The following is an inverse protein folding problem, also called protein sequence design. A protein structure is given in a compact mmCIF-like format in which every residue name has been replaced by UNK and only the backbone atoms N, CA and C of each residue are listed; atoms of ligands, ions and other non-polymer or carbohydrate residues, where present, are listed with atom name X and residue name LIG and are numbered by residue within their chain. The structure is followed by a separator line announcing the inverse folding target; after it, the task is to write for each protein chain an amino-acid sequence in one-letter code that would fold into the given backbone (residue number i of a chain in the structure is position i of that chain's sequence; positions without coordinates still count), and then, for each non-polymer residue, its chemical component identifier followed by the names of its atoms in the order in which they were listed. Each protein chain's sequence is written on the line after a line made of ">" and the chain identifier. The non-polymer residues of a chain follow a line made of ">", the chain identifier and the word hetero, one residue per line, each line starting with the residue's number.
data_IF_055671235847
#
_entry.id   IF_055671235847
#
_cell.length_a   1.000
_cell.length_b   1.000
_cell.length_c   1.000
_cell.angle_alpha   90.00
_cell.angle_beta   90.00
_cell.angle_gamma   90.00
#
_symmetry.space_group_name_H-M   'P 1'
#
loop_
_entity.id
_entity.type
_entity.pdbx_description
1 polymer ?
#
# COMPACT_ATOMS: atom_id res chain seq x y z
N UNK A 1 -10.22 -10.85 -5.56
CA UNK A 1 -9.14 -11.00 -5.12
C UNK A 1 -8.65 -11.43 -3.95
N UNK A 2 -8.28 -12.21 -3.23
CA UNK A 2 -7.73 -11.99 -1.46
C UNK A 2 -6.31 -12.37 -1.87
N UNK A 3 -5.53 -12.09 -1.39
CA UNK A 3 -4.04 -12.02 -1.18
C UNK A 3 -3.79 -13.04 -0.15
N UNK A 4 -2.55 -13.71 0.38
CA UNK A 4 -2.25 -15.13 1.09
C UNK A 4 -2.07 -14.44 2.09
N UNK A 5 -2.42 -14.76 3.17
CA UNK A 5 -1.91 -14.75 4.47
C UNK A 5 -0.55 -13.74 4.50
N UNK A 6 0.73 -15.17 3.78
CA UNK A 6 2.25 -14.15 3.94
C UNK A 6 2.06 -13.05 3.42
N UNK A 7 1.44 -12.86 2.10
CA UNK A 7 1.59 -11.73 1.35
C UNK A 7 0.86 -10.59 2.43
N UNK A 8 -0.09 -10.61 2.78
CA UNK A 8 -0.67 -9.86 4.08
C UNK A 8 0.32 -9.20 5.31
N UNK A 9 1.03 -10.07 5.26
CA UNK A 9 1.99 -10.04 6.60
C UNK A 9 3.47 -9.38 6.13
N UNK A 10 3.70 -9.62 4.94
CA UNK A 10 4.77 -8.81 4.13
C UNK A 10 4.42 -7.36 4.24
N UNK A 11 3.58 -7.34 3.60
CA UNK A 11 3.30 -5.83 2.90
C UNK A 11 2.89 -5.18 4.29
N UNK A 12 2.38 -5.94 5.49
CA UNK A 12 2.07 -4.91 6.80
C UNK A 12 3.57 -4.65 7.27
N UNK A 13 4.37 -6.09 7.29
CA UNK A 13 5.21 -5.37 8.09
C UNK A 13 6.58 -4.36 7.35
N UNK A 14 6.46 -4.13 5.82
CA UNK A 14 6.59 -2.99 5.12
C UNK A 14 6.07 -2.23 5.79
N UNK A 15 4.92 -1.60 5.50
CA UNK A 15 4.12 -0.60 6.09
C UNK A 15 4.33 0.06 7.51
N UNK A 16 4.51 -0.70 8.56
CA UNK A 16 4.61 -0.93 9.68
C UNK A 16 6.04 -0.32 10.22
N UNK A 17 7.27 -0.80 9.37
CA UNK A 17 8.34 -0.31 9.40
C UNK A 17 8.71 0.92 8.74
N UNK A 18 8.01 1.41 7.65
CA UNK A 18 7.63 2.79 6.72
C UNK A 18 7.20 3.21 8.20
N UNK A 19 6.13 3.29 8.49
CA UNK A 19 5.54 3.87 9.52
C UNK A 19 6.43 4.27 10.95
N UNK A 20 7.22 3.55 11.37
CA UNK A 20 8.25 3.93 12.40
C UNK A 20 9.89 5.05 11.96
N UNK A 21 9.75 5.39 10.92
CA UNK A 21 10.47 6.56 10.26
C UNK A 21 9.99 7.82 9.87
N UNK A 22 8.84 6.95 9.16
CA UNK A 22 8.34 8.26 8.33
C UNK A 22 7.07 8.49 8.94
N UNK A 23 7.07 9.79 10.08
CA UNK A 23 6.15 10.91 10.66
C UNK A 23 4.59 10.71 9.59
N UNK A 24 4.96 11.21 8.24
CA UNK A 24 4.03 11.41 7.63
C UNK A 24 3.01 10.56 7.00
N UNK A 25 4.00 9.49 6.71
CA UNK A 25 3.36 8.07 6.57
C UNK A 25 2.54 7.80 7.24
N UNK A 26 3.46 7.86 8.70
CA UNK A 26 2.71 7.50 9.74
C UNK A 26 1.14 8.10 10.63
N UNK A 27 0.73 9.27 10.21
CA UNK A 27 -0.01 9.60 10.35
C UNK A 27 -1.01 9.08 9.60
N UNK A 28 -0.41 8.69 8.16
CA UNK A 28 -1.52 8.73 7.10
C UNK A 28 -2.25 7.26 7.09
N UNK A 29 -1.24 6.24 8.07
CA UNK A 29 -1.05 4.39 7.71
C UNK A 29 -2.04 4.93 8.73
N UNK A 30 -2.40 5.18 9.99
CA UNK A 30 -3.13 5.04 11.64
C UNK A 30 -5.15 6.19 11.49
N UNK A 31 -5.16 6.33 9.85
CA UNK A 31 -6.37 6.42 9.70
C UNK A 31 -7.25 4.96 9.59
N UNK A 32 -8.54 5.67 10.50
CA UNK A 32 -9.44 4.50 11.11
C UNK A 32 -10.23 3.81 9.92
N UNK A 33 -9.97 4.66 8.70
CA UNK A 33 -11.12 4.27 7.50
C UNK A 33 -9.90 3.70 6.40
N UNK A 34 -8.58 2.98 6.63
CA UNK A 34 -8.06 2.27 5.66
C UNK A 34 -7.32 0.78 6.07
N UNK A 35 -8.20 -0.51 5.98
CA UNK A 35 -7.70 -1.79 6.00
C UNK A 35 -6.46 -1.99 5.36
N UNK A 36 -5.83 -2.58 5.72
CA UNK A 36 -4.39 -3.75 5.48
C UNK A 36 -5.24 -4.88 4.28
N UNK A 37 -6.93 -5.01 4.22
CA UNK A 37 -7.30 -5.58 3.29
C UNK A 37 -7.41 -5.37 1.85
N UNK A 38 -7.75 -3.70 2.20
CA UNK A 38 -7.68 -3.25 1.26
C UNK A 38 -6.78 -2.62 0.48
N UNK A 39 -5.86 -2.32 1.09
CA UNK A 39 -4.52 -2.48 0.22
C UNK A 39 -4.30 -3.33 -0.27
N UNK A 40 -4.15 -4.67 0.45
CA UNK A 40 -4.11 -6.25 -0.10
C UNK A 40 -4.71 -6.23 -1.69
N UNK A 41 -5.84 -5.82 -1.98
CA UNK A 41 -7.00 -5.82 -2.99
C UNK A 41 -7.12 -4.64 -4.27
N UNK A 42 -6.43 -3.80 -3.56
CA UNK A 42 -5.85 -2.36 -4.50
C UNK A 42 -4.98 -2.92 -5.24
N UNK A 43 -3.39 -3.44 -4.55
CA UNK A 43 -1.98 -3.82 -5.43
C UNK A 43 -2.71 -5.05 -6.18
N UNK A 44 -3.57 -5.97 -6.05
CA UNK A 44 -4.22 -7.20 -7.15
C UNK A 44 -4.94 -6.45 -8.24
N UNK A 45 -5.81 -5.49 -7.86
CA UNK A 45 -6.62 -5.21 -9.06
C UNK A 45 -5.82 -4.03 -9.86
N UNK A 46 -4.78 -3.24 -9.36
CA UNK A 46 -3.76 -2.55 -9.98
C UNK A 46 -3.02 -3.42 -10.81
N UNK A 47 -2.12 -4.61 -10.62
CA UNK A 47 -1.37 -5.15 -10.74
C UNK A 47 -2.31 -6.09 -12.33
N UNK A 48 -4.03 -6.93 -11.82
CA UNK A 48 -4.71 -6.98 -13.01
C UNK A 48 -4.70 -5.53 -13.79
N UNK A 49 -5.15 -4.56 -13.51
CA UNK A 49 -5.20 -3.56 -14.95
C UNK A 49 -3.96 -3.01 -15.59
N UNK A 50 -3.05 -2.82 -14.90
CA UNK A 50 -1.32 -3.29 -15.54
C UNK A 50 -1.49 -4.34 -16.52
N UNK A 51 -1.77 -5.47 -16.46
CA UNK A 51 -1.96 -6.69 -17.63
C UNK A 51 -0.23 -6.84 -17.37
N UNK A 52 0.54 -7.39 -16.44
CA UNK A 52 1.49 -7.86 -15.80
C UNK A 52 1.50 -9.39 -15.01
N UNK A 53 2.35 -10.15 -15.87
CA UNK A 53 2.47 -11.34 -15.23
C UNK A 53 3.09 -11.47 -13.68
N UNK A 54 3.51 -10.15 -12.80
CA UNK A 54 3.91 -10.05 -11.69
C UNK A 54 4.85 -8.71 -11.77
N UNK A 55 4.91 -8.37 -10.71
CA UNK A 55 5.43 -7.16 -10.51
C UNK A 55 6.65 -7.29 -9.57
N UNK A 56 8.03 -6.63 -8.98
CA UNK A 56 8.99 -6.34 -8.84
C UNK A 56 8.80 -6.23 -6.97
N UNK A 57 9.33 -6.89 -6.03
CA UNK A 57 8.82 -6.29 -4.49
C UNK A 57 8.64 -4.63 -4.70
N UNK A 58 9.80 -3.78 -4.93
CA UNK A 58 9.39 -2.05 -5.11
C UNK A 58 8.32 -2.05 -5.40
N UNK A 59 7.91 -2.41 -6.80
CA UNK A 59 6.78 -1.90 -7.01
C UNK A 59 5.70 -2.09 -6.25
N UNK A 60 5.45 -3.43 -5.99
CA UNK A 60 4.57 -4.05 -5.16
C UNK A 60 4.37 -2.97 -3.98
N UNK A 61 5.49 -2.67 -3.19
CA UNK A 61 5.45 -1.85 -2.57
C UNK A 61 5.34 -0.19 -2.46
N UNK A 62 5.52 0.14 -3.50
CA UNK A 62 5.42 1.28 -4.04
C UNK A 62 3.38 1.66 -4.30
N UNK A 63 2.82 0.83 -4.84
CA UNK A 63 1.60 0.43 -4.77
C UNK A 63 0.64 0.25 -3.24
N UNK A 64 1.73 0.11 -2.58
CA UNK A 64 1.50 -0.47 -0.85
C UNK A 64 1.46 1.08 -0.32
N UNK A 65 2.23 1.97 -0.46
CA UNK A 65 2.47 3.41 0.01
C UNK A 65 1.16 4.00 -1.05
N UNK A 66 0.95 4.21 -2.36
CA UNK A 66 -0.15 4.90 -2.70
C UNK A 66 -1.25 4.74 -2.38
N UNK A 67 -1.42 3.75 -2.18
CA UNK A 67 -2.78 3.41 -1.24
C UNK A 67 -3.06 4.13 0.26
N UNK A 68 -1.63 4.09 0.90
CA UNK A 68 -1.90 5.90 2.04
C UNK A 68 -1.15 6.43 1.59
N UNK A 69 -1.86 7.53 0.50
CA UNK A 69 -1.49 8.41 0.40
C UNK A 69 -0.87 9.60 1.62
N UNK A 70 0.46 10.58 1.74
CA UNK A 70 0.58 11.28 2.36
C UNK A 70 0.07 12.49 2.73
N UNK A 71 -1.10 12.54 3.70
CA UNK A 71 -1.65 13.94 3.91
C UNK A 71 -1.03 15.17 3.22
N UNK A 72 -2.10 15.25 2.80
CA UNK A 72 -1.72 16.59 1.64
C UNK A 72 -0.84 15.99 0.10
N UNK A 73 -1.19 15.94 -0.68
CA UNK A 73 -0.68 16.61 -1.95
C UNK A 73 -2.62 17.28 -2.65
N UNK A 74 -1.86 18.81 -2.55
CA UNK A 74 -3.33 19.71 -3.62
C UNK A 74 -2.85 19.00 -4.82
N UNK A 75 -4.12 18.32 -5.68
CA UNK A 75 -4.11 18.17 -7.08
C UNK A 75 -4.02 19.26 -7.72
N UNK A 76 -2.42 19.45 -8.44
CA UNK A 76 -2.18 19.71 -9.28
C UNK A 76 -2.89 19.56 -10.90
N UNK A 77 -3.43 21.26 -10.61
CA UNK A 77 -4.55 21.41 -11.78
C UNK A 77 -4.13 20.33 -13.38
#
# INVERSE_FOLDING_TARGET
>A
MKGTEHFKDVIQNYLETRASYDELFAESFRKENKSIDECITYILTEVQRMGCAGLSDEEVYSLAVHYYPHSKIIPSQ
#
